data_IF_668429503498
#
_entry.id   IF_668429503498
#
_cell.length_a   1.000
_cell.length_b   1.000
_cell.length_c   1.000
_cell.angle_alpha   90.00
_cell.angle_beta   90.00
_cell.angle_gamma   90.00
#
_symmetry.space_group_name_H-M   'P 1'
#
loop_
_entity.id
_entity.type
_entity.pdbx_description
1 polymer ?
#
# COMPACT_ATOMS: atom_id res chain seq x y z
N UNK A 1 71.13 -1.43 -53.39
CA UNK A 1 70.29 -1.53 -54.39
C UNK A 1 68.92 -2.36 -53.27
N UNK A 2 67.74 -2.25 -52.69
CA UNK A 2 67.25 -0.66 -53.23
C UNK A 2 65.95 -0.80 -52.18
N UNK A 3 65.72 0.80 -52.08
CA UNK A 3 65.19 1.32 -51.20
C UNK A 3 63.81 0.52 -51.63
N UNK A 4 62.28 0.58 -50.41
CA UNK A 4 61.31 0.97 -50.14
C UNK A 4 61.08 1.37 -48.74
N UNK A 5 60.64 2.98 -48.79
CA UNK A 5 59.95 3.55 -47.81
C UNK A 5 58.40 2.86 -47.90
N UNK A 6 58.09 3.00 -46.16
CA UNK A 6 56.66 3.38 -45.74
C UNK A 6 56.52 3.74 -44.35
N UNK A 7 55.96 4.58 -44.31
CA UNK A 7 55.36 5.43 -42.87
C UNK A 7 54.51 4.64 -42.14
N UNK A 8 54.26 5.99 -40.78
CA UNK A 8 53.39 4.81 -39.59
C UNK A 8 52.03 5.34 -39.54
N UNK A 9 51.32 4.46 -39.20
CA UNK A 9 49.73 4.55 -38.65
C UNK A 9 50.16 4.24 -37.31
N UNK A 10 51.12 5.24 -36.14
CA UNK A 10 50.54 4.92 -34.71
C UNK A 10 48.83 5.04 -34.76
N UNK A 11 48.23 4.18 -34.28
CA UNK A 11 46.89 4.20 -33.37
C UNK A 11 47.21 4.81 -32.07
N UNK A 12 46.78 5.71 -31.68
CA UNK A 12 46.80 6.02 -30.13
C UNK A 12 45.69 5.68 -29.35
N UNK A 13 46.04 4.43 -28.59
CA UNK A 13 44.57 3.89 -27.91
C UNK A 13 44.05 4.87 -26.95
N UNK A 14 43.41 5.99 -27.07
CA UNK A 14 43.13 6.92 -26.20
C UNK A 14 41.94 5.77 -25.46
N UNK A 15 41.93 5.24 -24.23
CA UNK A 15 41.35 5.00 -23.24
C UNK A 15 40.62 5.96 -22.62
N UNK A 16 39.22 5.79 -22.68
CA UNK A 16 38.75 6.51 -22.15
C UNK A 16 38.12 5.87 -20.86
N UNK A 17 38.61 6.02 -19.85
CA UNK A 17 38.21 5.32 -18.42
C UNK A 17 36.81 6.19 -17.88
N UNK A 18 36.11 5.83 -18.57
CA UNK A 18 34.46 6.15 -17.73
C UNK A 18 34.25 5.92 -16.32
N UNK A 19 34.83 6.18 -15.64
CA UNK A 19 34.84 6.06 -14.04
C UNK A 19 33.26 6.45 -13.96
N UNK A 20 32.62 5.44 -13.98
CA UNK A 20 31.14 5.50 -13.47
C UNK A 20 31.19 5.40 -12.15
N UNK A 21 30.90 6.93 -11.44
CA UNK A 21 31.07 6.45 -9.77
C UNK A 21 29.40 6.15 -9.40
N UNK A 22 29.49 5.33 -9.22
CA UNK A 22 28.39 4.41 -8.31
C UNK A 22 28.04 5.28 -7.26
N UNK A 23 26.94 6.18 -7.71
CA UNK A 23 26.11 6.89 -6.00
C UNK A 23 26.00 6.10 -5.53
N UNK A 24 26.57 5.32 -4.57
CA UNK A 24 26.28 5.12 -3.10
C UNK A 24 24.97 6.20 -2.80
N UNK A 25 23.63 5.60 -2.80
CA UNK A 25 22.55 5.91 -2.72
C UNK A 25 23.11 6.53 -0.31
N UNK A 26 22.85 7.83 0.10
CA UNK A 26 23.07 8.47 1.57
C UNK A 26 22.03 7.53 1.97
N UNK A 27 22.02 6.60 3.01
CA UNK A 27 21.08 5.55 3.88
C UNK A 27 20.99 6.77 5.01
N UNK A 28 19.71 6.42 5.15
CA UNK A 28 18.78 7.30 6.59
C UNK A 28 18.30 7.05 7.24
N UNK A 29 18.68 6.73 8.59
CA UNK A 29 17.60 5.56 9.43
C UNK A 29 16.78 6.90 9.93
N UNK A 30 15.20 6.64 10.36
CA UNK A 30 14.27 7.54 11.08
C UNK A 30 13.96 6.05 12.09
N UNK A 31 14.57 6.57 13.27
CA UNK A 31 14.28 5.79 14.77
C UNK A 31 13.56 6.40 15.52
N UNK A 32 12.56 7.68 15.33
CA UNK A 32 11.66 8.66 16.02
C UNK A 32 10.53 9.30 15.44
N UNK A 33 9.67 9.58 15.96
CA UNK A 33 8.76 10.24 15.54
C UNK A 33 8.84 11.45 15.15
N UNK A 34 8.43 11.88 14.10
CA UNK A 34 8.26 13.39 13.14
C UNK A 34 7.41 13.93 13.80
N UNK A 35 7.73 14.55 14.76
CA UNK A 35 7.21 15.74 15.76
C UNK A 35 6.99 17.44 14.66
N UNK A 36 7.73 17.74 13.75
CA UNK A 36 8.37 19.00 13.12
C UNK A 36 8.53 18.55 11.49
N UNK A 37 7.52 19.50 10.77
CA UNK A 37 8.07 19.49 9.25
C UNK A 37 8.79 18.98 9.27
N UNK A 38 8.68 17.66 8.01
CA UNK A 38 10.16 17.41 7.72
C UNK A 38 10.15 16.88 6.29
N UNK A 39 11.28 17.00 5.75
CA UNK A 39 11.42 16.74 4.47
C UNK A 39 12.57 15.56 3.75
N UNK A 40 11.78 14.57 3.52
CA UNK A 40 12.90 13.29 2.76
C UNK A 40 13.21 13.69 1.65
N UNK A 41 14.64 13.80 1.07
CA UNK A 41 15.18 14.45 0.45
C UNK A 41 15.45 13.55 -0.82
N UNK A 42 16.13 13.80 -2.19
CA UNK A 42 16.04 12.95 -2.99
C UNK A 42 17.36 12.48 -2.87
N UNK A 43 17.35 11.24 -3.30
CA UNK A 43 18.93 10.66 -3.50
C UNK A 43 19.47 9.83 -2.38
N UNK A 44 18.22 10.00 -1.13
CA UNK A 44 18.05 9.09 0.09
C UNK A 44 17.58 7.99 0.06
N UNK A 45 18.06 6.97 0.69
CA UNK A 45 17.11 6.29 1.15
C UNK A 45 16.98 6.01 2.55
N UNK A 46 15.68 6.10 2.63
CA UNK A 46 15.43 6.41 4.53
C UNK A 46 14.96 5.28 4.93
N UNK A 47 15.13 4.30 6.19
CA UNK A 47 15.20 3.61 6.29
C UNK A 47 14.25 3.40 7.85
N UNK A 48 12.54 3.36 8.01
CA UNK A 48 12.21 2.87 9.00
C UNK A 48 12.62 2.13 9.87
N UNK A 49 13.26 2.22 10.82
CA UNK A 49 13.62 1.41 11.51
C UNK A 49 12.82 0.81 13.15
N UNK A 50 11.87 1.65 13.48
CA UNK A 50 10.48 1.04 14.33
C UNK A 50 9.45 1.44 13.92
N UNK A 51 8.53 1.29 14.80
CA UNK A 51 7.05 2.27 14.88
C UNK A 51 7.51 3.97 14.70
N UNK A 52 7.16 4.09 13.74
CA UNK A 52 7.42 6.15 13.72
C UNK A 52 6.01 6.68 13.28
N UNK A 53 5.67 7.83 14.11
CA UNK A 53 4.54 8.39 13.71
C UNK A 53 4.69 9.74 13.12
N UNK A 54 4.18 9.94 12.34
CA UNK A 54 4.22 11.60 11.96
C UNK A 54 2.81 12.16 12.78
N UNK A 55 3.50 12.81 13.56
CA UNK A 55 2.32 13.29 14.54
C UNK A 55 1.37 14.42 14.04
N UNK A 56 0.34 14.46 14.87
CA UNK A 56 -0.48 15.83 14.60
C UNK A 56 -0.25 16.75 14.22
N UNK A 57 -0.58 17.97 12.91
CA UNK A 57 -0.20 19.45 12.79
C UNK A 57 1.19 18.96 12.16
N UNK A 58 1.86 18.03 11.30
CA UNK A 58 3.22 17.66 10.79
C UNK A 58 2.82 17.39 9.66
N UNK A 59 3.39 18.05 8.54
CA UNK A 59 3.87 17.46 7.46
C UNK A 59 5.18 16.56 7.12
N UNK A 60 5.09 15.44 6.53
CA UNK A 60 6.29 14.36 5.98
C UNK A 60 5.99 15.00 4.39
N UNK A 61 7.05 15.79 3.31
CA UNK A 61 7.42 15.40 2.84
C UNK A 61 8.29 14.89 2.01
N UNK A 62 7.74 14.33 0.78
CA UNK A 62 9.02 13.18 0.18
C UNK A 62 9.09 13.47 -0.99
N UNK A 63 10.20 14.37 -1.64
CA UNK A 63 10.46 14.19 -2.96
C UNK A 63 10.68 13.50 -3.46
N UNK A 64 10.44 13.40 -5.21
CA UNK A 64 10.41 12.16 -6.09
C UNK A 64 11.80 11.64 -5.91
N UNK A 65 12.09 9.98 -6.02
CA UNK A 65 13.16 9.50 -6.01
C UNK A 65 13.72 8.98 -4.79
N UNK A 66 12.86 9.41 -3.78
CA UNK A 66 13.30 9.14 -2.29
C UNK A 66 12.78 7.60 -2.00
N UNK A 67 13.33 6.61 -2.00
CA UNK A 67 12.64 4.93 -1.51
C UNK A 67 12.70 5.30 -0.20
N UNK A 68 11.41 4.81 0.53
CA UNK A 68 11.43 4.64 1.99
C UNK A 68 11.62 2.83 1.84
N UNK A 69 12.59 2.37 3.27
CA UNK A 69 12.53 1.17 3.37
C UNK A 69 11.73 0.83 4.75
N UNK A 70 10.99 -0.28 5.23
CA UNK A 70 10.34 -0.48 6.50
C UNK A 70 11.30 -1.70 6.67
N UNK A 71 12.10 -1.42 8.19
CA UNK A 71 12.56 -2.90 8.40
C UNK A 71 11.71 -3.86 9.23
N UNK A 72 12.14 -5.07 7.91
CA UNK A 72 11.87 -6.38 8.63
C UNK A 72 12.10 -6.69 10.34
N UNK A 73 11.60 -7.44 10.99
CA UNK A 73 11.65 -8.19 12.30
C UNK A 73 10.59 -7.52 13.34
N UNK A 74 10.88 -8.41 14.51
CA UNK A 74 10.14 -8.02 15.57
C UNK A 74 10.56 -7.34 16.37
N UNK A 75 9.87 -6.08 16.99
CA UNK A 75 10.26 -5.00 17.79
C UNK A 75 9.77 -5.17 19.47
N UNK A 76 10.71 -5.42 20.71
CA UNK A 76 9.87 -4.97 21.23
C UNK A 76 9.46 -3.50 22.53
N UNK A 77 8.32 -3.44 22.88
CA UNK A 77 7.43 -2.40 23.20
C UNK A 77 7.15 -1.10 22.40
N UNK A 78 6.43 -1.19 21.59
CA UNK A 78 5.71 -0.89 20.55
C UNK A 78 4.04 -1.49 20.76
N UNK A 79 3.27 -0.62 19.61
CA UNK A 79 2.27 -1.39 19.75
C UNK A 79 2.22 -2.45 18.66
N UNK A 80 2.56 -1.90 17.61
CA UNK A 80 2.72 -2.90 16.04
C UNK A 80 3.56 -3.84 16.37
N UNK A 81 4.53 -4.13 17.59
CA UNK A 81 5.87 -4.75 17.70
C UNK A 81 6.90 -5.27 16.07
N UNK A 82 6.58 -4.18 15.84
CA UNK A 82 7.31 -3.79 13.91
C UNK A 82 7.99 -2.68 13.84
N UNK A 83 8.74 -2.40 12.30
CA UNK A 83 8.68 -0.94 12.13
C UNK A 83 7.75 -0.75 10.81
N UNK A 84 6.60 0.08 11.36
CA UNK A 84 5.80 1.09 10.43
C UNK A 84 5.98 2.47 10.16
N UNK A 85 5.49 3.12 9.55
CA UNK A 85 5.26 4.44 9.19
C UNK A 85 3.98 4.79 9.44
N UNK A 86 3.26 5.23 10.62
CA UNK A 86 2.11 5.63 11.09
C UNK A 86 2.21 7.13 10.51
N UNK A 87 0.94 8.04 9.74
CA UNK A 87 0.35 8.90 9.52
C UNK A 87 -0.60 9.22 10.72
N UNK A 88 -0.51 9.95 11.85
CA UNK A 88 -1.66 9.96 12.73
C UNK A 88 -3.08 10.76 12.21
N UNK A 89 -3.92 10.98 12.59
CA UNK A 89 -5.19 11.95 12.58
C UNK A 89 -4.42 13.19 12.82
N UNK A 90 -4.66 14.35 11.69
CA UNK A 90 -4.09 15.17 11.57
C UNK A 90 -3.04 15.45 11.47
N UNK A 91 -2.12 14.90 10.97
CA UNK A 91 -0.58 14.99 10.23
C UNK A 91 -1.15 14.74 8.87
N UNK A 92 -0.08 15.13 7.49
CA UNK A 92 -0.01 15.24 6.22
C UNK A 92 1.18 14.71 5.47
N UNK A 93 0.67 13.73 4.25
CA UNK A 93 1.66 13.53 3.50
C UNK A 93 1.77 14.44 2.39
N UNK A 94 3.15 14.85 1.87
CA UNK A 94 2.81 15.24 0.40
C UNK A 94 4.19 14.78 -0.77
N UNK A 95 3.72 14.54 -1.31
CA UNK A 95 4.47 13.80 -2.35
C UNK A 95 3.96 13.58 -3.36
N UNK A 96 4.81 13.08 -4.96
CA UNK A 96 4.67 13.04 -5.85
C UNK A 96 4.54 11.38 -6.22
N UNK A 97 5.69 11.04 -6.64
CA UNK A 97 5.75 9.46 -6.45
C UNK A 97 6.37 9.06 -5.57
N UNK A 98 6.07 8.03 -4.75
CA UNK A 98 6.83 7.43 -3.57
C UNK A 98 6.63 6.04 -3.44
N UNK A 99 7.64 5.25 -3.19
CA UNK A 99 7.89 3.99 -3.02
C UNK A 99 8.20 3.53 -1.36
N UNK A 100 7.18 2.65 -1.03
CA UNK A 100 7.65 1.72 0.38
C UNK A 100 8.07 0.53 -0.11
N UNK A 101 8.91 -0.09 0.88
CA UNK A 101 9.05 -1.25 0.41
C UNK A 101 9.69 -2.07 1.77
N UNK A 102 9.80 -3.21 1.73
CA UNK A 102 10.32 -4.03 2.97
C UNK A 102 11.82 -4.22 3.10
N UNK A 103 12.67 -3.80 4.13
CA UNK A 103 14.34 -4.12 3.72
C UNK A 103 14.57 -5.19 5.31
N UNK A 104 15.90 -6.10 4.52
CA UNK A 104 16.72 -6.49 5.70
C UNK A 104 16.89 -6.10 7.12
N UNK A 105 18.00 -6.38 7.92
CA UNK A 105 18.39 -6.27 8.67
C UNK A 105 20.34 -5.04 8.36
N UNK A 106 20.40 -5.22 7.04
CA UNK A 106 21.05 -4.61 6.31
C UNK A 106 20.83 -3.71 5.15
N UNK A 107 19.87 -2.65 5.81
CA UNK A 107 19.18 -1.94 4.90
C UNK A 107 19.02 -2.07 3.15
N UNK A 108 18.76 -3.75 2.92
CA UNK A 108 18.68 -3.86 1.48
C UNK A 108 17.43 -4.08 1.47
N UNK A 109 16.41 -3.75 0.12
CA UNK A 109 15.28 -3.86 -0.46
C UNK A 109 15.34 -5.65 -0.07
N UNK A 110 14.47 -6.49 0.34
CA UNK A 110 14.03 -8.09 0.35
C UNK A 110 13.00 -8.10 -0.27
N UNK A 111 12.59 -9.57 -0.43
CA UNK A 111 11.21 -9.90 -1.23
C UNK A 111 10.09 -10.70 0.29
N UNK A 112 10.58 -10.26 1.12
CA UNK A 112 9.65 -11.12 2.25
C UNK A 112 9.45 -9.85 3.07
N UNK A 113 7.81 -10.13 3.38
CA UNK A 113 7.09 -8.88 4.13
C UNK A 113 6.88 -9.50 6.13
N UNK A 114 7.52 -9.10 6.69
CA UNK A 114 7.47 -9.27 7.71
C UNK A 114 7.92 -7.82 8.74
N UNK A 115 7.35 -6.83 7.93
CA UNK A 115 7.16 -5.73 9.11
C UNK A 115 5.75 -4.91 9.09
N UNK A 116 5.70 -3.79 9.72
CA UNK A 116 4.07 -3.18 10.56
C UNK A 116 3.42 -2.43 8.91
N UNK A 117 4.13 -2.22 7.62
CA UNK A 117 3.25 -1.66 6.64
C UNK A 117 3.40 0.01 6.83
N UNK A 118 2.33 0.41 6.01
CA UNK A 118 2.46 1.94 6.17
C UNK A 118 0.70 2.14 6.82
N UNK A 119 0.45 3.09 7.39
CA UNK A 119 -1.16 3.41 8.05
C UNK A 119 -0.85 5.07 7.79
N UNK A 120 -2.13 5.33 7.22
CA UNK A 120 -2.84 6.64 7.06
C UNK A 120 -4.29 6.72 8.07
N UNK A 121 -3.95 7.74 9.16
CA UNK A 121 -5.22 7.62 10.01
C UNK A 121 -5.88 9.14 9.37
N UNK A 122 -6.96 9.51 9.62
CA UNK A 122 -7.69 10.46 8.96
C UNK A 122 -8.18 10.52 10.41
N UNK A 123 -9.03 12.09 10.32
CA UNK A 123 -9.65 12.03 11.01
C UNK A 123 -11.34 12.67 11.03
N UNK A 124 -11.88 12.04 9.56
CA UNK A 124 -13.29 11.99 9.26
C UNK A 124 -13.87 10.56 10.38
N UNK A 125 -13.97 9.57 10.87
CA UNK A 125 -14.39 8.62 11.31
C UNK A 125 -13.21 8.25 12.52
N UNK A 126 -13.83 7.77 13.82
CA UNK A 126 -12.91 7.47 14.51
C UNK A 126 -12.77 6.02 14.21
N UNK A 127 -11.90 5.34 14.12
CA UNK A 127 -11.92 3.34 14.04
C UNK A 127 -10.45 3.11 14.28
N UNK A 128 -10.22 1.78 14.71
CA UNK A 128 -9.01 1.10 14.98
C UNK A 128 -8.10 -0.40 14.24
N UNK A 129 -7.40 -0.79 14.34
CA UNK A 129 -6.54 -1.34 13.90
C UNK A 129 -5.52 -1.83 14.10
N UNK A 130 -4.70 -3.07 14.64
CA UNK A 130 -3.66 -3.33 15.14
C UNK A 130 -3.20 -2.29 16.44
N UNK A 131 -4.41 -1.78 17.33
CA UNK A 131 -4.10 -0.56 18.41
C UNK A 131 -3.56 0.75 17.45
N UNK A 132 -3.74 0.83 16.41
CA UNK A 132 -3.71 2.09 15.73
C UNK A 132 -4.93 2.59 15.11
N UNK A 133 -5.10 4.13 15.59
CA UNK A 133 -6.72 4.31 15.75
C UNK A 133 -6.48 5.88 14.91
N UNK A 134 -7.66 5.98 14.29
CA UNK A 134 -7.78 7.49 13.43
C UNK A 134 -8.78 8.23 14.78
N UNK A 135 -8.75 9.08 14.78
CA UNK A 135 -9.37 9.98 15.94
C UNK A 135 -10.75 10.95 15.23
N UNK A 136 -11.55 11.15 15.26
CA UNK A 136 -12.37 12.29 14.98
C UNK A 136 -13.36 13.04 16.20
N UNK A 137 -13.62 14.15 15.77
CA UNK A 137 -14.86 14.83 16.74
C UNK A 137 -14.03 16.28 17.19
N UNK A 138 -14.67 17.18 17.84
CA UNK A 138 -14.40 18.46 18.09
C UNK A 138 -12.76 19.10 18.46
N UNK A 139 -11.96 19.58 17.71
CA UNK A 139 -10.71 19.71 17.63
C UNK A 139 -9.87 19.17 17.08
N UNK A 140 -10.03 17.99 16.93
CA UNK A 140 -9.12 16.85 16.02
C UNK A 140 -8.59 17.93 14.82
N UNK A 141 -7.73 17.87 13.86
CA UNK A 141 -7.44 18.72 12.69
C UNK A 141 -7.51 17.36 11.45
N UNK A 142 -8.21 17.62 10.64
CA UNK A 142 -8.27 16.90 9.46
C UNK A 142 -6.85 16.68 9.27
N UNK A 143 -6.56 15.42 8.40
CA UNK A 143 -5.25 15.29 7.96
C UNK A 143 -5.36 15.51 6.41
N UNK A 144 -4.19 15.00 5.74
CA UNK A 144 -4.10 15.98 4.35
C UNK A 144 -2.85 14.89 3.84
N UNK A 145 -3.76 13.84 3.00
CA UNK A 145 -2.63 12.48 2.10
C UNK A 145 -2.49 12.67 0.77
N UNK A 146 -1.89 13.81 0.20
CA UNK A 146 -1.79 14.27 -1.16
C UNK A 146 -0.23 13.69 -2.12
N UNK A 147 -0.63 12.79 -2.76
CA UNK A 147 0.47 11.91 -3.43
C UNK A 147 -0.37 11.92 -4.88
N UNK A 148 0.84 11.60 -6.29
CA UNK A 148 0.28 11.50 -7.48
C UNK A 148 0.04 10.04 -7.01
N UNK A 149 1.26 9.11 -6.76
CA UNK A 149 1.30 7.67 -6.18
C UNK A 149 2.05 7.11 -5.25
N UNK A 150 1.84 5.85 -4.57
CA UNK A 150 1.96 5.52 -3.84
C UNK A 150 2.49 3.82 -4.30
N UNK A 151 3.24 3.78 -4.56
CA UNK A 151 3.40 1.85 -4.43
C UNK A 151 4.40 1.73 -3.48
N UNK A 152 3.75 0.05 -2.86
CA UNK A 152 4.04 -0.49 -1.84
C UNK A 152 4.40 -2.17 -2.26
N UNK A 153 5.80 -2.55 -1.38
CA UNK A 153 6.07 -3.73 -1.95
C UNK A 153 6.26 -4.90 -0.70
N UNK A 154 6.30 -5.53 -0.64
CA UNK A 154 6.74 -7.01 0.74
C UNK A 154 6.44 -5.98 2.07
N UNK A 155 4.99 -5.36 2.14
CA UNK A 155 5.02 -4.72 3.39
C UNK A 155 4.07 -5.51 4.18
N UNK A 156 3.47 -4.86 5.45
CA UNK A 156 2.40 -5.92 6.43
C UNK A 156 3.40 -7.19 6.79
N UNK A 157 2.46 -8.19 7.25
CA UNK A 157 2.96 -9.40 8.02
C UNK A 157 2.28 -10.36 8.53
N UNK A 158 1.74 -11.58 8.18
CA UNK A 158 0.98 -12.65 8.17
C UNK A 158 1.04 -13.24 10.06
N UNK A 159 0.22 -12.81 10.69
CA UNK A 159 -0.04 -13.72 12.42
C UNK A 159 1.15 -13.85 12.96
N UNK A 160 1.36 -13.06 13.59
CA UNK A 160 2.58 -13.29 15.00
C UNK A 160 2.35 -14.86 15.79
N UNK A 161 2.99 -15.66 15.55
CA UNK A 161 2.81 -16.66 16.68
C UNK A 161 3.14 -16.09 18.16
N UNK A 162 2.31 -15.37 18.62
CA UNK A 162 2.63 -15.21 19.93
C UNK A 162 3.70 -13.88 20.45
N UNK A 163 3.21 -12.73 20.81
CA UNK A 163 4.34 -11.67 21.17
C UNK A 163 3.29 -10.46 21.27
N UNK A 164 2.33 -10.27 20.30
CA UNK A 164 1.43 -9.94 20.39
C UNK A 164 -0.05 -9.63 21.59
N UNK A 165 -0.48 -8.70 21.92
CA UNK A 165 -1.59 -8.77 23.39
C UNK A 165 -2.65 -9.04 22.83
N UNK A 166 -2.83 -8.72 21.76
CA UNK A 166 -4.18 -9.99 20.75
C UNK A 166 -3.30 -11.18 20.14
N UNK A 167 -4.29 -12.19 20.17
CA UNK A 167 -4.15 -13.66 19.42
C UNK A 167 -4.81 -13.58 17.90
N UNK A 168 -4.50 -12.13 17.68
CA UNK A 168 -5.80 -12.79 16.32
C UNK A 168 -6.02 -11.32 15.47
N UNK A 169 -4.76 -10.46 15.40
CA UNK A 169 -5.10 -9.07 14.00
C UNK A 169 -3.34 -9.61 13.25
N UNK A 170 -4.01 -9.57 11.92
CA UNK A 170 -2.72 -9.24 10.87
C UNK A 170 -2.44 -7.92 10.56
N UNK A 171 -1.20 -7.96 10.11
CA UNK A 171 -0.20 -6.18 9.97
C UNK A 171 -0.28 -6.56 8.79
N UNK A 172 -1.59 -5.61 8.09
CA UNK A 172 -1.28 -4.86 6.46
C UNK A 172 -0.53 -4.15 5.95
N UNK A 173 -0.57 -4.13 4.57
CA UNK A 173 0.79 -3.67 3.52
C UNK A 173 -0.03 -2.02 3.53
N UNK A 174 -1.02 -1.81 3.57
CA UNK A 174 -1.14 -0.56 3.03
C UNK A 174 -2.79 -0.60 4.25
N UNK A 175 -2.85 0.40 5.10
CA UNK A 175 -4.16 0.42 5.87
C UNK A 175 -4.85 2.08 5.67
N UNK A 176 -5.60 1.50 5.70
CA UNK A 176 -6.56 3.73 5.54
C UNK A 176 -7.67 3.86 7.03
N UNK A 177 -7.75 4.44 8.08
CA UNK A 177 -8.30 4.63 8.78
C UNK A 177 -8.99 5.41 9.12
N UNK A 178 -10.18 5.64 9.52
CA UNK A 178 -11.42 6.76 9.77
C UNK A 178 -10.82 8.28 8.53
N UNK A 179 -10.77 8.28 6.87
CA UNK A 179 -10.31 8.89 6.21
C UNK A 179 -11.29 9.57 5.34
N UNK A 180 -10.98 10.60 5.39
CA UNK A 180 -12.14 11.45 4.77
C UNK A 180 -12.17 11.63 3.61
N UNK A 181 -13.39 12.50 2.47
CA UNK A 181 -13.02 12.53 1.20
C UNK A 181 -11.88 14.07 0.88
N UNK A 182 -12.00 14.94 1.49
CA UNK A 182 -11.58 15.74 2.03
C UNK A 182 -9.91 15.68 2.14
N UNK A 183 -9.38 14.51 2.96
CA UNK A 183 -8.33 14.24 3.26
C UNK A 183 -7.55 13.44 2.86
N UNK A 184 -7.96 12.62 1.30
CA UNK A 184 -7.61 11.68 0.66
C UNK A 184 -7.13 12.36 -0.47
N UNK A 185 -6.37 12.55 -1.12
CA UNK A 185 -5.67 13.18 -2.65
C UNK A 185 -4.68 12.09 -2.90
N UNK A 186 -4.73 10.93 -3.27
CA UNK A 186 -3.86 9.69 -3.55
C UNK A 186 -4.25 9.55 -4.55
N UNK A 187 -3.74 9.57 -6.19
CA UNK A 187 -4.37 9.34 -7.05
C UNK A 187 -4.38 8.19 -7.43
N UNK A 188 -3.31 7.37 -7.57
CA UNK A 188 -2.66 6.03 -7.75
C UNK A 188 -2.22 5.07 -6.39
N UNK A 189 -2.82 3.86 -5.95
CA UNK A 189 -1.91 3.25 -5.13
C UNK A 189 -1.39 1.59 -5.90
N UNK A 190 -0.71 1.41 -5.30
CA UNK A 190 0.11 -0.28 -6.01
C UNK A 190 0.49 -0.77 -4.41
N UNK A 191 -0.12 -2.09 -4.46
CA UNK A 191 0.29 -2.90 -3.30
C UNK A 191 0.82 -4.44 -4.05
N UNK A 192 1.97 -4.61 -3.40
CA UNK A 192 2.39 -5.72 -4.21
C UNK A 192 3.08 -6.72 -3.26
N UNK A 193 2.91 -8.08 -3.18
CA UNK A 193 3.66 -8.86 -2.36
C UNK A 193 3.16 -8.70 -1.20
N UNK A 194 1.98 -8.13 -0.43
CA UNK A 194 1.83 -7.68 0.61
C UNK A 194 1.74 -9.20 1.68
N UNK A 195 2.51 -9.05 3.19
CA UNK A 195 2.35 -10.33 4.10
C UNK A 195 1.04 -10.32 4.68
N UNK A 196 0.42 -9.67 4.62
CA UNK A 196 -1.01 -9.90 4.50
C UNK A 196 -2.04 -9.25 3.30
N UNK A 197 -3.36 -8.71 3.79
CA UNK A 197 -3.85 -8.35 2.85
C UNK A 197 -2.98 -7.27 2.14
N UNK A 198 -3.82 -7.01 0.80
CA UNK A 198 -3.08 -5.66 -0.24
C UNK A 198 -3.46 -4.41 0.49
N UNK A 199 -4.66 -4.10 0.45
CA UNK A 199 -4.98 -2.60 0.85
C UNK A 199 -6.31 -2.83 1.76
N UNK A 200 -6.12 -2.15 3.12
CA UNK A 200 -7.28 -2.42 4.13
C UNK A 200 -7.47 -0.78 4.09
N UNK A 201 -9.05 -1.08 4.23
CA UNK A 201 -9.81 0.45 4.41
C UNK A 201 -10.70 0.03 6.05
N UNK A 202 -10.68 0.66 6.92
CA UNK A 202 -11.36 0.96 7.73
C UNK A 202 -12.28 2.40 8.06
N UNK A 203 -13.58 2.56 8.06
CA UNK A 203 -14.43 3.62 8.64
C UNK A 203 -13.99 4.68 7.82
N UNK A 204 -13.79 4.62 6.28
CA UNK A 204 -13.23 5.33 5.60
C UNK A 204 -14.26 5.83 4.28
N UNK A 205 -13.94 7.16 3.45
CA UNK A 205 -14.54 7.42 2.02
C UNK A 205 -13.65 8.03 1.77
N UNK A 206 -12.74 7.16 0.75
CA UNK A 206 -11.68 7.49 -0.36
C UNK A 206 -12.12 7.42 -1.65
N UNK A 207 -11.41 8.69 -2.71
CA UNK A 207 -11.43 8.17 -4.08
C UNK A 207 -10.09 8.41 -4.69
N UNK A 208 -9.76 6.78 -5.82
CA UNK A 208 -8.34 7.23 -6.31
C UNK A 208 -8.74 6.87 -7.85
N UNK A 209 -7.46 7.14 -8.70
CA UNK A 209 -8.04 6.64 -10.33
C UNK A 209 -6.89 5.53 -10.73
N UNK A 210 -6.66 5.50 -9.89
CA UNK A 210 -6.10 3.62 -9.86
C UNK A 210 -5.70 3.00 -8.35
N UNK A 211 -6.37 1.52 -8.40
CA UNK A 211 -5.58 0.59 -7.28
C UNK A 211 -5.13 -0.39 -8.16
N UNK A 212 -3.78 -0.85 -7.97
CA UNK A 212 -3.72 -2.20 -8.33
C UNK A 212 -3.07 -2.95 -6.79
N UNK A 213 -3.51 -3.94 -6.58
CA UNK A 213 -3.24 -4.90 -6.02
C UNK A 213 -2.50 -6.37 -6.20
N UNK A 214 -1.33 -6.63 -6.30
CA UNK A 214 -1.10 -8.03 -7.08
C UNK A 214 -0.18 -8.70 -5.57
N UNK A 215 -0.97 -10.21 -6.19
CA UNK A 215 -0.60 -11.27 -5.17
C UNK A 215 0.13 -10.74 -3.79
N UNK A 216 -0.84 -10.49 -2.78
CA UNK A 216 -1.25 -10.43 -1.33
C UNK A 216 -1.02 -11.79 -0.59
N UNK A 217 -0.61 -12.32 0.74
CA UNK A 217 -0.65 -13.32 1.20
C UNK A 217 -1.88 -13.57 1.71
N UNK A 218 -3.37 -12.62 2.02
CA UNK A 218 -4.76 -12.61 2.00
C UNK A 218 -5.21 -11.57 0.98
N UNK A 219 -6.44 -11.12 2.01
CA UNK A 219 -7.09 -10.49 0.78
C UNK A 219 -6.69 -9.38 -0.36
N UNK A 220 -7.05 -9.20 -1.48
CA UNK A 220 -6.91 -8.27 -2.80
C UNK A 220 -7.57 -7.05 -1.79
N UNK A 221 -8.78 -7.19 -1.66
CA UNK A 221 -8.91 -5.31 -0.40
C UNK A 221 -9.68 -5.88 0.65
N UNK A 222 -9.15 -5.71 1.77
CA UNK A 222 -9.63 -5.67 3.01
C UNK A 222 -10.65 -4.44 3.53
N UNK A 223 -12.00 -4.33 3.67
CA UNK A 223 -12.74 -3.04 3.71
C UNK A 223 -14.11 -3.00 4.75
N UNK A 224 -13.78 -2.89 5.91
CA UNK A 224 -14.85 -2.21 6.63
C UNK A 224 -15.41 -1.23 6.75
N UNK A 225 -16.78 -1.20 6.79
CA UNK A 225 -17.50 0.21 7.06
C UNK A 225 -17.52 1.16 6.21
N UNK A 226 -17.11 1.13 5.23
CA UNK A 226 -15.90 2.40 4.58
C UNK A 226 -16.64 2.46 2.56
N UNK A 227 -16.44 3.24 2.18
CA UNK A 227 -16.72 3.45 0.61
C UNK A 227 -15.33 3.62 0.07
N UNK A 228 -15.02 2.79 -0.76
CA UNK A 228 -13.65 3.02 -1.57
C UNK A 228 -14.26 2.95 -3.15
N UNK A 229 -14.16 4.22 -3.65
CA UNK A 229 -14.11 4.59 -4.95
C UNK A 229 -12.79 4.24 -6.26
N UNK A 230 -12.81 3.87 -7.20
CA UNK A 230 -11.89 3.76 -8.37
C UNK A 230 -12.46 4.40 -9.73
N UNK A 231 -12.18 4.92 -10.14
CA UNK A 231 -12.60 6.58 -11.21
C UNK A 231 -11.65 5.94 -12.43
N UNK A 232 -10.92 5.07 -12.37
CA UNK A 232 -10.03 5.02 -13.73
C UNK A 232 -9.64 3.67 -13.66
N UNK A 233 -8.67 2.71 -12.94
CA UNK A 233 -8.23 1.25 -13.26
C UNK A 233 -8.48 0.50 -11.81
N UNK A 234 -8.83 -0.90 -11.92
CA UNK A 234 -8.76 -1.62 -10.55
C UNK A 234 -7.98 -2.55 -11.42
N UNK A 235 -6.94 -3.18 -10.83
CA UNK A 235 -6.29 -4.14 -10.81
C UNK A 235 -6.02 -5.46 -9.21
N UNK A 236 -6.82 -6.64 -9.13
CA UNK A 236 -6.33 -7.07 -8.18
C UNK A 236 -6.20 -8.64 -8.95
N UNK A 237 -4.98 -8.98 -8.62
CA UNK A 237 -4.33 -10.45 -9.36
C UNK A 237 -3.56 -11.10 -8.36
N UNK A 238 -4.18 -12.00 -8.08
CA UNK A 238 -3.83 -12.88 -6.92
C UNK A 238 -3.43 -14.28 -7.55
N UNK A 239 -2.34 -14.97 -7.18
CA UNK A 239 -1.95 -16.42 -7.59
C UNK A 239 -3.14 -17.38 -6.71
N UNK A 240 -3.53 -18.53 -7.76
CA UNK A 240 -3.88 -19.48 -7.03
C UNK A 240 -3.26 -19.96 -6.07
N UNK A 241 -4.29 -20.17 -4.78
CA UNK A 241 -3.87 -20.43 -3.09
C UNK A 241 -5.23 -21.65 -2.45
N UNK A 242 -4.29 -22.46 -1.37
CA UNK A 242 -5.42 -23.32 -0.98
C UNK A 242 -5.74 -22.49 0.70
N UNK A 243 -5.03 -20.50 0.97
CA UNK A 243 -5.01 -20.45 1.78
C UNK A 243 -6.97 -20.20 2.16
N UNK A 244 -7.19 -20.32 3.39
CA UNK A 244 -9.05 -20.05 4.09
C UNK A 244 -9.11 -18.89 3.84
N UNK A 245 -8.45 -18.19 4.48
CA UNK A 245 -8.28 -16.13 3.87
C UNK A 245 -8.02 -16.23 3.04
N UNK A 246 -8.24 -15.18 1.78
CA UNK A 246 -7.57 -15.19 0.49
C UNK A 246 -9.03 -15.25 -0.32
N UNK A 247 -9.14 -13.67 -0.44
CA UNK A 247 -10.17 -13.70 -1.08
C UNK A 247 -10.06 -12.61 -2.36
N UNK A 248 -11.15 -12.15 -3.25
CA UNK A 248 -10.87 -10.76 -4.02
C UNK A 248 -11.35 -9.80 -3.26
N UNK A 249 -11.93 -9.53 -2.38
CA UNK A 249 -12.95 -8.73 -1.58
C UNK A 249 -13.38 -9.29 -0.14
N UNK A 250 -12.55 -8.78 0.93
CA UNK A 250 -13.30 -9.35 2.19
C UNK A 250 -14.29 -7.90 2.77
N UNK A 251 -15.59 -7.91 3.54
CA UNK A 251 -16.29 -6.68 3.84
C UNK A 251 -16.76 -6.53 4.73
N UNK A 252 -16.64 -5.79 5.64
CA UNK A 252 -17.49 -6.13 6.96
C UNK A 252 -18.47 -4.46 7.16
N UNK A 253 -19.37 -4.92 7.96
CA UNK A 253 -19.99 -3.60 7.90
C UNK A 253 -20.01 -3.15 9.44
N UNK A 254 -19.30 -3.38 10.05
CA UNK A 254 -19.23 -2.54 12.24
C UNK A 254 -20.09 -1.78 12.19
N UNK A 255 -19.73 -0.75 11.54
CA UNK A 255 -20.36 0.78 11.96
C UNK A 255 -20.97 1.41 10.97
N UNK A 256 -21.40 1.01 9.40
CA UNK A 256 -22.10 0.89 7.94
C UNK A 256 -21.50 0.09 6.88
N UNK A 257 -22.37 0.16 6.25
CA UNK A 257 -22.20 -0.45 4.93
C UNK A 257 -21.13 -0.53 4.37
N UNK A 258 -20.50 -1.47 3.43
CA UNK A 258 -18.77 -1.27 2.46
C UNK A 258 -19.36 -1.56 1.16
N UNK A 259 -18.50 -0.60 0.97
CA UNK A 259 -18.48 -0.88 -0.80
C UNK A 259 -17.69 -0.22 -1.22
N UNK A 260 -17.16 -0.65 -2.60
CA UNK A 260 -16.14 -0.72 -3.77
C UNK A 260 -16.83 -0.61 -4.90
N UNK A 261 -16.70 1.09 -5.38
CA UNK A 261 -17.56 1.35 -6.61
C UNK A 261 -16.32 1.20 -8.05
N UNK A 262 -16.54 0.73 -8.75
CA UNK A 262 -16.02 0.91 -10.19
C UNK A 262 -16.75 1.56 -10.83
N UNK A 263 -16.06 2.72 -11.17
CA UNK A 263 -16.89 3.79 -12.22
C UNK A 263 -16.73 3.30 -13.29
N UNK A 264 -18.09 4.03 -14.15
CA UNK A 264 -18.61 3.56 -15.65
C UNK A 264 -17.28 4.04 -16.33
N UNK A 265 -16.31 3.36 -17.27
CA UNK A 265 -15.66 3.06 -18.57
C UNK A 265 -13.93 2.86 -17.59
N UNK A 266 -14.24 2.38 -16.26
CA UNK A 266 -13.05 1.84 -15.19
C UNK A 266 -12.40 0.86 -15.98
N UNK A 267 -11.52 0.38 -16.39
CA UNK A 267 -10.74 -0.27 -16.83
C UNK A 267 -10.35 -1.70 -15.25
N UNK A 268 -11.22 -3.05 -15.25
CA UNK A 268 -11.11 -3.58 -14.74
C UNK A 268 -10.10 -5.07 -14.69
N UNK A 269 -9.44 -5.64 -14.02
CA UNK A 269 -8.71 -7.20 -14.15
C UNK A 269 -8.12 -7.60 -12.54
N UNK A 270 -9.76 -8.50 -12.44
CA UNK A 270 -9.91 -9.13 -11.10
C UNK A 270 -9.82 -10.12 -11.76
N UNK A 271 -8.76 -11.07 -10.85
CA UNK A 271 -8.56 -12.59 -10.68
C UNK A 271 -7.98 -13.43 -9.76
N UNK A 272 -8.67 -13.80 -8.92
CA UNK A 272 -8.22 -14.56 -7.14
C UNK A 272 -9.69 -14.85 -7.01
N UNK A 273 -10.08 -15.67 -5.72
CA UNK A 273 -11.19 -15.75 -5.00
C UNK A 273 -12.39 -15.34 -5.15
N UNK A 274 -13.20 -15.63 -5.21
CA UNK A 274 -14.92 -14.35 -4.73
C UNK A 274 -14.62 -15.35 -3.21
N UNK A 275 -15.51 -14.32 -2.66
CA UNK A 275 -15.20 -14.93 -1.04
C UNK A 275 -16.70 -15.69 -1.11
N UNK A 276 -17.08 -16.69 -0.10
CA UNK A 276 -17.86 -17.66 0.28
C UNK A 276 -19.32 -16.67 0.95
N UNK A 277 -19.96 -18.43 1.25
CA UNK A 277 -21.18 -17.65 1.87
C UNK A 277 -21.78 -16.94 2.93
N UNK A 278 -20.52 -16.90 3.97
CA UNK A 278 -20.45 -15.76 5.28
C UNK A 278 -19.61 -14.22 4.77
N UNK A 279 -18.95 -14.34 4.36
CA UNK A 279 -18.66 -12.98 3.69
C UNK A 279 -19.25 -11.79 3.25
N UNK A 280 -20.69 -12.75 2.80
CA UNK A 280 -21.67 -11.83 2.26
C UNK A 280 -21.48 -10.96 1.08
N UNK A 281 -20.51 -10.64 0.56
CA UNK A 281 -20.12 -10.25 -0.72
C UNK A 281 -20.94 -9.58 -2.11
N UNK A 282 -21.75 -9.22 -2.60
CA UNK A 282 -22.36 -8.67 -3.74
C UNK A 282 -21.97 -7.60 -4.51
N UNK A 283 -22.25 -8.43 -5.97
CA UNK A 283 -22.04 -7.58 -7.01
C UNK A 283 -23.21 -7.15 -7.81
N UNK A 284 -23.21 -5.89 -7.99
CA UNK A 284 -23.83 -5.16 -9.04
C UNK A 284 -23.20 -4.46 -9.95
N UNK A 285 -23.39 -5.47 -11.09
CA UNK A 285 -22.91 -4.98 -12.45
C UNK A 285 -23.13 -5.35 -13.60
N UNK A 286 -23.28 -4.58 -14.76
CA UNK A 286 -23.92 -5.05 -16.05
C UNK A 286 -23.24 -5.35 -16.65
N UNK A 287 -21.79 -5.21 -16.25
CA UNK A 287 -20.83 -5.86 -17.27
C UNK A 287 -19.86 -6.82 -17.17
N UNK A 288 -20.07 -7.22 -15.70
CA UNK A 288 -19.40 -8.17 -15.21
C UNK A 288 -19.99 -9.23 -15.35
N UNK A 289 -19.31 -10.71 -15.32
CA UNK A 289 -20.16 -12.03 -14.36
C UNK A 289 -20.76 -11.87 -12.64
N UNK A 290 -22.09 -12.18 -13.11
CA UNK A 290 -21.66 -12.75 -11.72
C UNK A 290 -21.32 -13.84 -10.76
N UNK A 291 -21.01 -13.84 -9.38
CA UNK A 291 -20.02 -14.72 -8.89
C UNK A 291 -21.21 -15.81 -8.24
N UNK A 292 -20.74 -16.56 -8.09
CA UNK A 292 -21.69 -17.87 -6.75
C UNK A 292 -21.91 -17.44 -5.77
N UNK A 293 -22.72 -16.81 -4.96
CA UNK A 293 -22.48 -16.49 -3.66
C UNK A 293 -22.78 -17.43 -2.90
N UNK A 294 -22.39 -18.47 -2.98
CA UNK A 294 -22.58 -20.00 -2.32
C UNK A 294 -20.92 -20.78 -1.78
N UNK A 295 -20.27 -20.48 -2.68
CA UNK A 295 -18.89 -21.43 -2.75
C UNK A 295 -17.78 -20.51 -3.47
N UNK A 296 -16.61 -20.74 -2.17
CA UNK A 296 -15.67 -20.01 -2.48
C UNK A 296 -14.84 -20.76 -4.41
N UNK A 297 -14.97 -19.51 -5.14
CA UNK A 297 -14.10 -19.73 -6.54
C UNK A 297 -13.60 -19.06 -6.54
N UNK A 298 -12.85 -19.59 -7.99
CA UNK A 298 -12.00 -18.92 -8.97
C UNK A 298 -13.03 -17.75 -9.77
N UNK A 299 -12.95 -16.72 -9.47
CA UNK A 299 -13.17 -15.25 -10.20
C UNK A 299 -12.52 -15.05 -11.11
N UNK A 300 -12.67 -14.50 -12.53
CA UNK A 300 -11.74 -13.64 -13.26
C UNK A 300 -12.76 -13.01 -14.56
N UNK A 301 -12.31 -11.70 -14.43
CA UNK A 301 -12.81 -10.48 -15.35
C UNK A 301 -12.19 -9.59 -15.82
N UNK A 302 -11.74 -9.43 -17.03
CA UNK A 302 -11.28 -8.94 -17.39
C UNK A 302 -11.79 -7.56 -18.83
N UNK A 303 -11.56 -6.54 -18.26
CA UNK A 303 -12.32 -5.45 -19.43
C UNK A 303 -12.46 -4.26 -19.25
N UNK A 304 -13.77 -3.09 -20.02
CA UNK A 304 -13.79 -2.45 -19.84
C UNK A 304 -15.27 -1.78 -19.14
N UNK A 305 -15.71 -1.89 -18.07
CA UNK A 305 -17.44 -1.24 -17.56
C UNK A 305 -17.93 -0.28 -18.48
N UNK A 306 -18.37 -0.76 -20.10
CA UNK A 306 -19.09 -0.30 -20.94
C UNK A 306 -20.53 0.70 -20.27
N UNK A 307 -21.40 -0.32 -19.98
CA UNK A 307 -22.39 -0.59 -19.69
C UNK A 307 -23.04 0.17 -18.37
N UNK A 308 -22.29 0.55 -17.64
CA UNK A 308 -22.48 1.26 -16.32
C UNK A 308 -21.49 0.96 -15.34
N UNK A 309 -21.29 1.70 -14.05
CA UNK A 309 -20.65 1.48 -13.17
C UNK A 309 -20.98 -0.07 -12.31
N UNK A 310 -19.93 -0.69 -11.56
CA UNK A 310 -19.79 -1.95 -10.84
C UNK A 310 -19.81 -1.50 -9.36
N UNK A 311 -20.68 -1.95 -8.55
CA UNK A 311 -20.41 -2.13 -6.76
C UNK A 311 -20.33 -3.30 -6.26
N UNK A 312 -19.75 -3.71 -5.30
CA UNK A 312 -19.25 -4.70 -4.96
C UNK A 312 -19.17 -4.20 -3.53
N UNK A 313 -20.38 -4.85 -2.45
CA UNK A 313 -20.56 -4.07 -1.48
C UNK A 313 -20.82 -5.53 -0.20
N UNK A 314 -21.03 -5.13 0.97
CA UNK A 314 -21.76 -5.66 1.94
C UNK A 314 -22.65 -4.90 2.78
N UNK A 315 -23.97 -5.14 3.25
CA UNK A 315 -24.99 -4.13 3.87
C UNK A 315 -25.52 -4.94 4.87
N UNK A 316 -25.02 -6.39 5.51
CA UNK A 316 -25.69 -6.88 6.79
C UNK A 316 -24.09 -6.79 7.57
N UNK A 317 -24.57 -6.21 8.96
CA UNK A 317 -23.55 -6.91 9.54
C UNK A 317 -23.17 -8.64 10.34
N UNK A 318 -22.15 -9.11 10.38
CA UNK A 318 -22.28 -10.59 10.32
C UNK A 318 -22.67 -10.89 11.92
#
# INVERSE_FOLDING_TARGET
MGLVRESPHRAARYGVITAWLEFQAAVAHVSADITRNTTFRAGTTYVITTEVHVTEGTTLTIEDGVRVLIRNGYLTGRNLTSAALIFDSGSRLRAGSVSFAASDAGDRPTTTALNGGVFFCGAFRSGSMDNISSRSGVGVRNSSFVATRIDCSYLGRPDPRGGDDDNTDDINGITVIGVGPNEWRVRHVSSTNAGDDGFCVTNSSISLASLTVVNPFEDGLNVTSSLVEVTGSCTVAMSRSTAPDRELFDLETDEGPTRIVFQRLAAIDLRGYWGDRYDEVRLASSDMPQPNPLVKEWYEFVGILRRGPAVVFSINAD
#
